data_IF_230005248405
#
_entry.id   IF_230005248405
#
_cell.length_a   1.000
_cell.length_b   1.000
_cell.length_c   1.000
_cell.angle_alpha   90.00
_cell.angle_beta   90.00
_cell.angle_gamma   90.00
#
_symmetry.space_group_name_H-M   'P 1'
#
loop_
_entity.id
_entity.type
_entity.pdbx_description
1 polymer ?
#
# COMPACT_ATOMS: atom_id res chain seq x y z
N UNK A 1 -10.99 -8.78 30.85
CA UNK A 1 -11.38 -8.95 29.49
C UNK A 1 -10.86 -7.69 28.98
N UNK A 2 -10.54 -7.79 27.55
CA UNK A 2 -10.17 -6.21 27.15
C UNK A 2 -11.88 -5.79 26.02
N UNK A 3 -12.38 -4.52 26.68
CA UNK A 3 -13.39 -4.70 25.48
C UNK A 3 -13.10 -4.80 24.23
N UNK A 4 -14.36 -5.57 23.30
CA UNK A 4 -14.29 -5.77 22.42
C UNK A 4 -13.51 -4.45 20.82
N UNK A 5 -12.79 -4.83 20.32
CA UNK A 5 -12.54 -3.52 19.46
C UNK A 5 -13.49 -3.18 18.73
N UNK A 6 -14.06 -2.01 19.08
CA UNK A 6 -15.13 -0.91 18.28
C UNK A 6 -15.01 -0.64 17.28
N UNK A 7 -14.53 -1.02 16.04
CA UNK A 7 -14.01 -0.25 14.40
C UNK A 7 -15.27 0.92 14.31
N UNK A 8 -16.24 0.48 14.85
CA UNK A 8 -17.07 2.01 14.33
C UNK A 8 -17.21 3.62 15.14
N UNK A 9 -16.94 3.01 16.53
CA UNK A 9 -17.11 4.03 17.31
C UNK A 9 -15.60 4.42 17.02
N UNK A 10 -14.31 3.75 17.20
CA UNK A 10 -12.77 4.21 16.57
C UNK A 10 -12.69 4.90 15.51
N UNK A 11 -13.35 4.41 14.40
CA UNK A 11 -13.13 5.35 13.53
C UNK A 11 -13.63 6.24 13.34
N UNK A 12 -14.77 7.31 13.87
CA UNK A 12 -15.44 8.22 13.98
C UNK A 12 -14.60 9.12 15.23
N UNK A 13 -14.00 8.49 15.79
CA UNK A 13 -13.39 9.43 17.12
C UNK A 13 -11.68 9.65 16.20
N UNK A 14 -11.10 8.73 15.39
CA UNK A 14 -9.68 8.91 15.16
C UNK A 14 -9.91 9.00 13.49
N UNK A 15 -11.13 9.62 13.49
CA UNK A 15 -10.98 10.48 11.87
C UNK A 15 -10.31 11.51 11.39
N UNK A 16 -9.88 12.42 12.44
CA UNK A 16 -9.33 13.66 12.28
C UNK A 16 -8.25 13.23 13.53
N UNK A 17 -7.89 12.61 14.25
CA UNK A 17 -6.46 12.50 14.68
C UNK A 17 -5.05 12.26 13.96
N UNK A 18 -3.99 12.77 14.45
CA UNK A 18 -2.58 12.59 13.88
C UNK A 18 -1.95 11.26 13.41
N UNK A 19 -1.80 11.20 12.28
CA UNK A 19 -1.01 9.78 12.16
C UNK A 19 -0.33 8.98 13.20
N UNK A 20 0.11 9.93 13.82
CA UNK A 20 1.02 9.06 15.06
C UNK A 20 -0.29 8.87 16.32
N UNK A 21 -1.14 9.45 16.27
CA UNK A 21 -2.29 9.14 17.25
C UNK A 21 -2.87 7.63 16.67
N UNK A 22 -3.28 7.63 15.58
CA UNK A 22 -3.70 6.72 14.84
C UNK A 22 -2.75 5.39 15.08
N UNK A 23 -1.31 5.48 14.64
CA UNK A 23 -0.50 4.43 14.80
C UNK A 23 -0.58 4.00 15.87
N UNK A 24 -0.59 4.71 17.31
CA UNK A 24 -0.30 4.28 18.77
C UNK A 24 -1.48 3.87 18.67
N UNK A 25 -3.04 3.91 18.73
CA UNK A 25 -3.77 3.24 18.90
C UNK A 25 -4.31 1.79 17.83
N UNK A 26 -3.50 1.58 16.55
CA UNK A 26 -3.12 0.27 16.28
C UNK A 26 -1.90 -0.60 17.22
N UNK A 27 -0.70 0.29 17.45
CA UNK A 27 0.07 -0.77 18.27
C UNK A 27 -0.15 -1.27 19.61
N UNK A 28 -1.25 -0.38 20.26
CA UNK A 28 -1.88 -0.38 21.37
C UNK A 28 -2.63 -1.26 21.74
N UNK A 29 -3.44 -1.87 20.59
CA UNK A 29 -4.56 -2.94 20.32
C UNK A 29 -3.79 -3.77 19.54
N UNK A 30 -3.09 -4.32 18.69
CA UNK A 30 -2.09 -5.47 17.82
C UNK A 30 -0.90 -5.27 18.24
N UNK A 31 0.11 -4.74 18.72
CA UNK A 31 1.29 -4.81 19.02
C UNK A 31 1.92 -5.69 17.94
N UNK A 32 2.72 -6.95 18.53
CA UNK A 32 3.73 -7.84 17.11
C UNK A 32 2.19 -8.09 15.84
N UNK A 33 0.68 -8.14 16.08
CA UNK A 33 0.38 -8.65 14.97
C UNK A 33 0.08 -7.13 14.02
N UNK A 34 0.20 -6.12 14.18
CA UNK A 34 0.33 -4.82 13.40
C UNK A 34 1.54 -5.15 12.18
N UNK A 35 1.43 -4.80 11.07
CA UNK A 35 2.46 -4.92 9.82
C UNK A 35 2.04 -3.70 9.02
N UNK A 36 3.56 -2.94 8.58
CA UNK A 36 3.21 -2.24 7.65
C UNK A 36 3.50 -2.47 6.34
N UNK A 37 2.71 -1.88 5.51
CA UNK A 37 2.72 -2.65 4.30
C UNK A 37 3.57 -1.03 3.40
N UNK A 38 5.28 -1.27 2.44
CA UNK A 38 6.07 -0.48 2.00
C UNK A 38 5.88 -0.41 0.71
N UNK A 39 5.49 0.21 -0.33
CA UNK A 39 5.70 0.18 -1.35
C UNK A 39 6.22 2.07 -2.12
N UNK A 40 5.97 3.05 -1.31
CA UNK A 40 6.29 4.25 -2.05
C UNK A 40 6.61 5.03 -0.67
N UNK A 41 6.60 6.62 -1.42
CA UNK A 41 6.68 7.59 -0.75
C UNK A 41 6.00 8.06 0.49
N UNK A 42 4.55 7.39 0.57
CA UNK A 42 3.88 7.57 1.32
C UNK A 42 4.08 6.63 2.87
N UNK A 43 4.52 5.41 2.01
CA UNK A 43 4.81 4.25 2.86
C UNK A 43 6.10 4.63 3.85
N UNK A 44 6.96 5.16 3.43
CA UNK A 44 8.46 5.92 3.80
C UNK A 44 8.35 6.48 5.29
N UNK A 45 6.80 7.29 4.97
CA UNK A 45 6.49 8.42 5.72
C UNK A 45 5.81 7.44 7.02
N UNK A 46 5.39 6.78 6.64
CA UNK A 46 4.36 5.89 7.55
C UNK A 46 5.39 5.21 8.42
N UNK A 47 6.50 4.38 7.71
CA UNK A 47 7.43 3.65 8.49
C UNK A 47 8.48 4.43 9.39
N UNK A 48 8.89 5.93 9.10
CA UNK A 48 9.42 6.56 9.97
C UNK A 48 8.69 6.89 11.09
N UNK A 49 7.50 6.79 10.41
CA UNK A 49 6.65 7.77 11.86
C UNK A 49 6.36 6.16 13.01
N UNK A 50 5.71 4.98 12.33
CA UNK A 50 5.60 3.83 13.03
C UNK A 50 7.29 3.59 14.08
N UNK A 51 8.07 3.59 13.28
CA UNK A 51 9.28 3.52 13.89
C UNK A 51 9.91 4.31 14.92
N UNK A 52 9.95 5.48 14.49
CA UNK A 52 10.23 6.30 16.46
C UNK A 52 9.06 6.08 17.20
N UNK A 53 7.62 5.42 17.25
CA UNK A 53 6.96 4.88 18.10
C UNK A 53 7.11 3.37 18.71
N UNK A 54 7.89 2.84 17.88
CA UNK A 54 8.19 1.22 18.25
C UNK A 54 9.03 1.00 17.27
N UNK A 55 10.66 0.67 17.86
CA UNK A 55 11.80 0.27 16.67
C UNK A 55 11.90 -0.96 16.09
N UNK A 56 10.83 -1.96 16.83
CA UNK A 56 10.55 -3.11 16.16
C UNK A 56 9.67 -3.39 15.38
N UNK A 57 9.36 -2.38 14.71
CA UNK A 57 7.84 -2.15 13.89
C UNK A 57 8.45 -3.45 12.40
N UNK A 58 7.08 -4.08 12.29
CA UNK A 58 7.19 -5.54 11.36
C UNK A 58 6.86 -4.66 9.79
N UNK A 59 7.58 -4.97 9.07
CA UNK A 59 7.51 -4.19 7.60
C UNK A 59 7.41 -5.52 6.90
N UNK A 60 6.41 -5.50 5.88
CA UNK A 60 6.83 -5.76 4.31
C UNK A 60 6.40 -5.38 2.88
N UNK A 61 7.13 -5.76 2.26
CA UNK A 61 6.89 -5.44 0.60
C UNK A 61 6.48 -5.95 -0.35
N UNK A 62 5.93 -5.84 -1.24
CA UNK A 62 5.81 -6.36 -2.32
C UNK A 62 6.68 -7.04 -3.81
N UNK A 63 7.73 -7.67 -3.76
CA UNK A 63 7.96 -8.10 -5.01
C UNK A 63 7.60 -8.91 -6.40
N UNK A 64 6.93 -7.96 -6.89
CA UNK A 64 5.94 -8.71 -8.00
C UNK A 64 6.96 -9.35 -9.05
N UNK A 65 8.21 -9.66 -9.36
CA UNK A 65 9.14 -9.83 -10.08
C UNK A 65 9.53 -8.94 -10.98
N UNK A 66 8.56 -7.95 -11.04
CA UNK A 66 8.68 -6.37 -12.09
C UNK A 66 8.50 -5.37 -11.82
N UNK A 67 9.46 -5.01 -10.72
CA UNK A 67 9.17 -3.89 -9.91
C UNK A 67 10.71 -2.52 -10.78
N UNK A 68 10.86 -1.78 -10.68
CA UNK A 68 12.09 -0.78 -11.31
C UNK A 68 13.38 -1.11 -10.12
N UNK A 69 14.43 -1.27 -10.63
CA UNK A 69 15.53 -1.28 -10.35
C UNK A 69 15.66 -0.10 -8.83
N UNK A 70 15.32 1.06 -9.17
CA UNK A 70 15.01 2.17 -8.25
C UNK A 70 14.69 1.41 -7.14
N UNK A 71 13.18 1.10 -7.59
CA UNK A 71 12.28 0.72 -6.49
C UNK A 71 12.91 -0.60 -5.52
N UNK A 72 13.71 -1.81 -5.95
CA UNK A 72 14.80 -2.32 -4.75
C UNK A 72 15.85 -1.52 -4.41
N UNK A 73 15.95 -1.16 -4.85
CA UNK A 73 17.31 0.20 -4.15
C UNK A 73 16.73 1.13 -2.62
N UNK A 74 15.85 1.52 -3.38
CA UNK A 74 14.83 2.26 -1.81
C UNK A 74 14.40 1.08 -1.04
N UNK A 75 13.63 -0.26 -0.86
CA UNK A 75 13.44 -1.01 -0.22
C UNK A 75 14.83 -0.87 0.70
N UNK A 76 15.94 -1.34 0.16
CA UNK A 76 17.08 -1.56 0.95
C UNK A 76 17.64 -0.23 1.42
N UNK A 77 17.66 0.98 1.11
CA UNK A 77 18.01 1.91 1.60
C UNK A 77 17.28 2.11 3.10
N UNK A 78 15.66 2.24 2.73
CA UNK A 78 14.89 1.95 4.08
C UNK A 78 15.58 1.31 4.86
N UNK A 79 15.61 0.05 4.54
CA UNK A 79 15.80 -1.32 5.27
C UNK A 79 16.86 -1.01 6.00
N UNK A 80 18.29 -0.19 5.29
CA UNK A 80 19.58 0.35 5.67
C UNK A 80 19.20 1.26 7.08
N UNK A 81 18.69 2.62 6.62
CA UNK A 81 18.52 3.44 7.33
C UNK A 81 17.92 3.50 8.68
N UNK A 82 16.61 2.36 8.82
CA UNK A 82 15.77 2.19 9.75
C UNK A 82 16.11 0.69 10.79
N UNK A 83 17.45 0.47 10.00
CA UNK A 83 18.14 -1.12 10.70
C UNK A 83 16.80 -1.93 10.81
N UNK A 84 15.73 -2.44 9.78
CA UNK A 84 14.66 -3.01 9.95
C UNK A 84 14.69 -3.91 9.18
N UNK A 85 13.99 -5.58 9.57
CA UNK A 85 13.99 -6.64 8.60
C UNK A 85 12.84 -5.60 7.95
N UNK A 86 12.97 -6.02 6.48
CA UNK A 86 11.76 -6.01 5.65
C UNK A 86 11.84 -7.45 5.06
N UNK A 87 10.26 -7.76 5.24
CA UNK A 87 9.98 -8.77 4.88
C UNK A 87 9.33 -8.76 3.14
N UNK A 88 10.20 -9.64 2.60
CA UNK A 88 10.06 -9.35 0.91
C UNK A 88 8.43 -10.21 0.00
N UNK A 89 7.89 -10.56 0.12
CA UNK A 89 6.78 -10.97 -0.69
C UNK A 89 6.40 -11.09 -1.97
N UNK A 90 6.74 -12.88 -2.30
CA UNK A 90 6.87 -12.79 -3.59
C UNK A 90 5.89 -13.77 -4.20
N UNK A 91 5.07 -13.84 -5.60
CA UNK A 91 3.97 -14.74 -5.71
C UNK A 91 4.46 -15.92 -6.38
N UNK A 92 3.99 -16.85 -5.74
CA UNK A 92 3.73 -18.25 -5.86
C UNK A 92 4.30 -18.60 -7.18
N UNK A 93 5.16 -19.46 -7.60
CA UNK A 93 6.02 -20.19 -8.94
C UNK A 93 5.02 -20.73 -9.38
N UNK A 94 3.83 -21.58 -8.53
CA UNK A 94 3.08 -22.85 -9.04
C UNK A 94 2.02 -21.86 -9.61
N UNK A 95 1.61 -20.76 -9.57
CA UNK A 95 0.45 -19.51 -9.83
C UNK A 95 1.50 -19.32 -11.49
N UNK A 96 2.45 -18.68 -10.84
CA UNK A 96 3.02 -17.47 -11.68
C UNK A 96 3.65 -18.34 -13.05
N UNK A 97 4.11 -19.79 -12.72
CA UNK A 97 4.63 -20.42 -14.42
C UNK A 97 4.14 -20.84 -15.72
N UNK A 98 2.47 -21.30 -14.96
CA UNK A 98 1.84 -21.73 -16.34
C UNK A 98 1.16 -20.28 -16.64
N UNK A 99 1.02 -19.33 -15.86
CA UNK A 99 0.72 -18.28 -16.38
C UNK A 99 1.40 -17.31 -17.38
N UNK A 100 2.73 -17.27 -17.27
CA UNK A 100 3.44 -16.82 -17.92
C UNK A 100 3.72 -18.15 -19.22
N UNK A 101 3.70 -18.89 -19.21
CA UNK A 101 4.10 -20.51 -19.99
C UNK A 101 2.33 -20.11 -20.77
N UNK A 102 1.26 -19.90 -20.40
CA UNK A 102 -0.25 -19.66 -21.63
C UNK A 102 0.04 -18.38 -22.26
N UNK A 103 -0.03 -17.41 -21.14
CA UNK A 103 -0.55 -15.88 -21.97
C UNK A 103 0.90 -14.97 -22.03
N UNK A 104 1.78 -15.52 -21.55
CA UNK A 104 3.68 -14.66 -21.80
C UNK A 104 3.26 -13.78 -20.82
N UNK A 105 4.37 -12.41 -20.80
CA UNK A 105 4.87 -11.89 -19.96
C UNK A 105 4.35 -10.50 -20.02
N UNK A 106 3.60 -10.28 -21.10
CA UNK A 106 3.56 -8.82 -21.61
C UNK A 106 0.99 -8.67 -21.79
N UNK A 107 0.86 -10.09 -21.51
CA UNK A 107 -1.28 -9.97 -21.82
C UNK A 107 -1.71 -9.32 -20.71
N UNK A 108 -1.01 -8.43 -19.93
CA UNK A 108 -2.22 -7.60 -19.60
C UNK A 108 -2.45 -6.21 -20.12
N UNK A 109 -1.44 -6.29 -21.57
CA UNK A 109 -1.88 -4.84 -22.24
C UNK A 109 -2.83 -5.38 -23.45
N UNK A 110 -3.27 -6.47 -23.03
CA UNK A 110 -4.50 -6.83 -23.91
C UNK A 110 -5.71 -7.79 -23.27
N UNK A 111 -5.65 -8.13 -22.19
CA UNK A 111 -6.49 -8.67 -21.09
C UNK A 111 -6.64 -8.15 -19.53
N UNK A 112 -5.84 -6.52 -19.68
CA UNK A 112 -5.88 -5.72 -18.48
C UNK A 112 -5.24 -6.46 -17.53
N UNK A 113 -5.14 -5.67 -16.28
CA UNK A 113 -3.90 -5.97 -15.60
C UNK A 113 -4.17 -7.08 -14.23
N UNK A 114 -5.61 -7.00 -14.11
CA UNK A 114 -6.69 -7.68 -13.52
C UNK A 114 -5.76 -9.44 -12.97
N UNK A 115 -5.60 -10.25 -13.92
CA UNK A 115 -5.15 -11.37 -13.93
C UNK A 115 -3.51 -11.08 -13.48
N UNK A 116 -2.88 -10.44 -14.34
CA UNK A 116 -1.28 -10.65 -13.59
C UNK A 116 -0.89 -9.99 -12.04
N UNK A 117 -2.15 -8.97 -12.18
CA UNK A 117 -1.86 -7.87 -10.24
C UNK A 117 -2.16 -9.29 -9.54
N UNK A 118 -3.61 -10.27 -9.30
CA UNK A 118 -3.96 -11.03 -9.15
C UNK A 118 -3.04 -12.26 -8.55
N UNK A 119 -2.22 -12.81 -9.59
CA UNK A 119 -1.58 -13.55 -9.05
C UNK A 119 -0.24 -12.71 -8.88
N UNK A 120 0.34 -11.64 -8.93
CA UNK A 120 1.74 -11.36 -8.69
C UNK A 120 1.50 -10.48 -7.27
N UNK A 121 0.86 -9.61 -6.68
CA UNK A 121 -0.10 -8.84 -5.76
C UNK A 121 -1.19 -9.22 -4.67
N UNK A 122 -2.13 -9.76 -5.20
CA UNK A 122 -3.17 -10.01 -4.77
C UNK A 122 -3.04 -11.44 -4.10
N UNK A 123 -2.41 -12.64 -4.43
CA UNK A 123 -2.29 -13.95 -3.98
C UNK A 123 -1.13 -13.67 -2.46
N UNK A 124 -0.21 -13.10 -3.02
CA UNK A 124 0.96 -13.00 -1.89
C UNK A 124 1.09 -11.93 -0.87
N UNK A 125 0.35 -10.87 -0.83
CA UNK A 125 -0.48 -10.18 0.01
C UNK A 125 -1.41 -10.77 1.31
N UNK A 126 -2.60 -11.77 0.70
CA UNK A 126 -3.76 -12.55 0.73
C UNK A 126 -2.93 -13.69 2.03
N UNK A 127 -2.17 -14.24 1.14
CA UNK A 127 -1.38 -14.92 2.00
C UNK A 127 -0.88 -14.53 3.33
N UNK A 128 0.24 -13.26 3.40
CA UNK A 128 0.64 -12.65 4.16
C UNK A 128 -0.59 -12.18 5.66
N UNK A 129 -1.42 -11.38 4.69
CA UNK A 129 -2.66 -11.22 6.07
C UNK A 129 -3.34 -11.88 6.30
N UNK A 130 -3.32 -13.49 5.87
CA UNK A 130 -3.92 -14.21 6.27
C UNK A 130 -3.56 -14.72 8.03
N UNK A 131 -2.20 -14.41 8.36
CA UNK A 131 -1.25 -14.29 9.41
C UNK A 131 -1.06 -13.36 10.32
N UNK A 132 -1.86 -12.32 9.72
CA UNK A 132 -1.76 -10.60 10.92
C UNK A 132 -3.11 -10.44 11.34
N UNK A 133 -3.26 -9.73 12.83
CA UNK A 133 -4.27 -8.82 13.20
C UNK A 133 -4.76 -7.79 12.38
N UNK A 134 -3.80 -7.00 12.24
CA UNK A 134 -4.05 -5.74 11.65
C UNK A 134 -2.46 -5.23 10.57
N UNK A 135 -3.60 -4.43 9.38
CA UNK A 135 -2.17 -4.02 9.11
C UNK A 135 -2.14 -2.15 8.33
N UNK A 136 -0.91 -1.73 8.54
CA UNK A 136 -0.93 -0.17 8.10
C UNK A 136 -0.60 -0.02 6.92
N UNK A 137 -1.21 1.37 6.03
CA UNK A 137 -1.14 1.69 4.72
C UNK A 137 -0.70 2.83 4.89
N UNK A 138 0.01 3.47 3.45
CA UNK A 138 0.04 4.77 3.60
C UNK A 138 -0.94 5.78 2.21
N UNK A 139 -2.27 4.84 2.47
CA UNK A 139 -3.19 5.30 1.79
C UNK A 139 -3.73 6.74 1.76
N UNK A 140 -3.78 7.40 1.04
CA UNK A 140 -4.65 9.04 1.03
C UNK A 140 -5.68 9.12 -0.10
N UNK A 141 -7.09 9.74 0.51
CA UNK A 141 -7.41 10.13 0.10
C UNK A 141 -7.35 11.52 -0.78
N UNK A 142 -6.26 12.05 -1.29
CA UNK A 142 -6.23 13.11 -2.28
C UNK A 142 -5.02 11.95 -3.68
N UNK A 143 -4.41 10.75 -2.92
CA UNK A 143 -4.64 10.14 -4.44
C UNK A 143 -4.60 9.73 -5.72
N UNK A 144 -5.98 9.72 -5.00
CA UNK A 144 -7.57 9.27 -6.14
C UNK A 144 -8.63 9.91 -5.97
N UNK A 145 -9.46 11.30 -6.29
CA UNK A 145 -10.85 11.39 -5.56
C UNK A 145 -11.49 10.52 -6.22
N UNK A 146 -11.12 9.71 -7.45
CA UNK A 146 -12.51 8.52 -7.75
C UNK A 146 -12.36 7.32 -6.90
N UNK A 147 -11.71 7.09 -6.15
CA UNK A 147 -11.41 5.30 -5.46
C UNK A 147 -11.05 5.48 -4.31
N UNK A 148 -10.31 6.71 -3.30
CA UNK A 148 -9.80 6.73 -2.23
C UNK A 148 -10.57 8.06 -1.70
N UNK A 149 -11.26 8.96 -1.88
CA UNK A 149 -12.09 9.83 -1.44
C UNK A 149 -12.73 9.41 0.02
N UNK A 150 -12.96 8.38 0.19
CA UNK A 150 -13.68 7.58 1.30
C UNK A 150 -12.81 6.68 2.42
N UNK A 151 -11.34 6.88 1.82
CA UNK A 151 -10.30 5.95 2.71
C UNK A 151 -10.66 6.46 3.82
N UNK A 152 -10.83 5.68 5.37
CA UNK A 152 -11.06 5.79 6.69
C UNK A 152 -9.89 5.50 7.50
N UNK A 153 -9.58 6.57 8.06
CA UNK A 153 -8.22 6.49 8.93
C UNK A 153 -8.39 4.69 9.56
N UNK A 154 -9.14 4.18 9.68
CA UNK A 154 -9.20 3.22 10.24
C UNK A 154 -10.59 1.91 9.93
N UNK A 155 -10.50 1.16 9.50
CA UNK A 155 -11.64 0.45 8.80
C UNK A 155 -11.43 -1.52 8.98
N UNK A 156 -12.61 -2.03 9.10
CA UNK A 156 -12.17 -3.86 8.61
C UNK A 156 -12.05 -4.03 7.12
N UNK A 157 -10.78 -4.54 7.09
CA UNK A 157 -10.81 -5.00 5.59
C UNK A 157 -11.62 -6.03 5.07
N UNK A 158 -12.28 -6.00 4.63
CA UNK A 158 -13.56 -6.88 3.88
C UNK A 158 -12.53 -7.62 2.72
N UNK A 159 -11.72 -7.13 2.08
CA UNK A 159 -11.65 -7.65 0.89
C UNK A 159 -10.86 -9.12 1.17
N UNK A 160 -10.15 -9.20 2.52
CA UNK A 160 -9.31 -9.95 3.44
C UNK A 160 -9.53 -10.22 4.37
N UNK A 161 -10.94 -10.32 4.97
CA UNK A 161 -11.34 -10.77 6.37
C UNK A 161 -12.21 -11.73 6.02
N UNK A 162 -12.29 -13.06 6.65
CA UNK A 162 -13.41 -14.55 6.62
C UNK A 162 -14.09 -14.25 7.79
N UNK A 163 -15.17 -15.23 7.76
CA UNK A 163 -15.63 -15.06 8.77
C UNK A 163 -15.34 -15.73 9.82
N UNK A 164 -14.65 -15.78 10.39
CA UNK A 164 -13.54 -16.63 11.49
C UNK A 164 -12.81 -15.85 11.96
N UNK A 165 -12.53 -15.01 10.57
CA UNK A 165 -11.25 -13.72 11.01
C UNK A 165 -11.21 -12.36 10.64
N UNK A 166 -11.66 -11.63 11.76
CA UNK A 166 -11.77 -10.37 10.93
C UNK A 166 -9.95 -9.71 11.21
N UNK A 167 -9.71 -8.74 9.49
CA UNK A 167 -8.69 -8.05 9.45
C UNK A 167 -9.13 -6.96 9.47
N UNK A 168 -8.33 -6.19 10.42
CA UNK A 168 -8.67 -4.58 10.45
C UNK A 168 -6.98 -3.67 9.75
N UNK A 169 -7.83 -2.85 9.57
CA UNK A 169 -6.33 -1.83 8.34
C UNK A 169 -6.93 -0.71 8.57
N UNK A 170 -5.76 -0.33 8.90
CA UNK A 170 -5.52 1.50 9.52
C UNK A 170 -4.87 1.94 8.35
N UNK A 171 -5.36 3.10 7.85
CA UNK A 171 -4.70 4.35 7.21
C UNK A 171 -4.23 5.58 7.79
N UNK A 172 -3.10 5.41 8.44
CA UNK A 172 -2.76 7.05 9.40
C UNK A 172 -2.47 7.98 8.32
N UNK A 173 -1.97 7.73 7.28
CA UNK A 173 -1.75 8.95 6.04
C UNK A 173 -3.14 9.59 5.59
N UNK A 174 -4.49 9.08 5.70
CA UNK A 174 -5.79 9.25 5.30
C UNK A 174 -5.84 10.63 4.77
N UNK A 175 -5.23 11.73 5.51
CA UNK A 175 -5.37 13.63 5.60
C UNK A 175 -4.66 13.51 5.10
N UNK A 176 -3.92 13.07 5.09
CA UNK A 176 -2.46 14.28 4.86
C UNK A 176 -2.32 14.47 3.26
N UNK A 177 -2.43 15.70 2.55
CA UNK A 177 -2.13 16.18 1.03
C UNK A 177 -0.49 15.31 0.49
N UNK A 178 -0.78 15.33 -0.93
CA UNK A 178 0.65 14.63 -1.46
C UNK A 178 1.94 16.04 -0.94
N UNK A 179 1.17 17.05 -0.51
CA UNK A 179 2.62 18.74 -0.50
C UNK A 179 2.96 18.33 0.88
N UNK A 180 1.99 17.38 2.18
CA UNK A 180 2.24 17.34 3.50
C UNK A 180 3.51 16.04 3.65
N UNK A 181 3.10 15.06 2.61
CA UNK A 181 3.90 14.10 2.50
C UNK A 181 5.40 14.20 2.09
N UNK A 182 5.34 15.19 0.63
CA UNK A 182 6.92 15.32 0.25
C UNK A 182 7.45 16.58 1.41
N UNK A 183 6.41 17.72 1.95
CA UNK A 183 7.48 18.16 3.28
C UNK A 183 8.09 17.45 3.98
N UNK A 184 7.57 16.48 4.59
CA UNK A 184 7.56 15.73 5.74
C UNK A 184 8.95 15.09 5.51
N UNK A 185 9.13 14.42 3.98
CA UNK A 185 9.94 13.62 3.45
C UNK A 185 11.31 14.67 3.16
N UNK A 186 11.24 15.53 2.92
CA UNK A 186 12.29 16.72 2.63
C UNK A 186 12.53 17.62 4.11
N UNK A 187 11.90 17.58 4.64
CA UNK A 187 12.38 18.08 6.00
C UNK A 187 13.19 17.68 7.25
N UNK A 188 12.62 15.89 6.69
CA UNK A 188 13.64 15.26 7.61
C UNK A 188 14.36 14.28 7.08
N UNK A 189 14.65 14.71 5.50
CA UNK A 189 15.29 13.91 4.67
C UNK A 189 15.58 12.62 4.15
N UNK A 190 14.24 11.84 4.38
CA UNK A 190 13.62 10.76 4.55
C UNK A 190 14.40 10.04 3.14
N UNK A 191 14.41 8.82 2.81
CA UNK A 191 14.93 8.44 1.49
C UNK A 191 13.79 8.17 0.86
N UNK A 192 13.82 8.37 -0.66
CA UNK A 192 12.43 8.24 -1.72
C UNK A 192 13.21 7.68 -2.74
N UNK A 193 12.06 7.09 -3.80
CA UNK A 193 12.10 6.45 -4.69
C UNK A 193 12.78 7.68 -6.17
N UNK A 194 14.20 7.18 -6.40
CA UNK A 194 14.47 7.96 -7.22
C UNK A 194 14.46 8.41 -8.81
N UNK A 195 12.95 7.45 -9.34
CA UNK A 195 12.24 7.71 -10.35
C UNK A 195 11.45 9.22 -10.13
N UNK A 196 10.81 9.04 -8.66
CA UNK A 196 10.30 10.99 -8.42
C UNK A 196 11.00 11.70 -9.14
N UNK A 197 12.33 12.17 -9.17
CA UNK A 197 13.17 13.16 -10.11
C UNK A 197 12.46 12.59 -11.61
N UNK A 198 12.17 11.82 -12.11
CA UNK A 198 12.13 11.54 -13.11
C UNK A 198 10.73 11.78 -13.70
N UNK A 199 9.73 12.83 -13.01
CA UNK A 199 8.50 12.66 -13.36
C UNK A 199 7.61 11.66 -12.48
N UNK A 200 8.32 10.37 -11.92
CA UNK A 200 6.63 9.47 -11.95
C UNK A 200 6.35 9.55 -10.19
N UNK A 201 4.86 10.01 -10.46
CA UNK A 201 4.59 10.45 -9.12
C UNK A 201 4.04 9.10 -8.57
N UNK A 202 3.61 8.08 -8.64
CA UNK A 202 2.74 6.92 -8.59
C UNK A 202 3.72 5.63 -9.03
N UNK A 203 4.41 4.86 -8.25
CA UNK A 203 5.28 3.99 -9.00
C UNK A 203 4.75 2.81 -8.71
N UNK A 204 4.69 1.64 -9.77
CA UNK A 204 4.38 0.03 -9.50
C UNK A 204 5.58 -0.25 -10.19
N UNK A 205 4.50 -1.36 -10.64
CA UNK A 205 5.67 -2.42 -11.80
C UNK A 205 6.18 -1.31 -13.03
N UNK A 206 7.50 -1.62 -13.35
CA UNK A 206 8.05 -1.30 -14.26
C UNK A 206 6.83 -1.28 -15.98
N UNK A 207 6.21 -2.18 -16.00
CA UNK A 207 6.09 -1.96 -17.34
C UNK A 207 4.48 -1.50 -17.11
N UNK A 208 4.29 -1.47 -16.22
CA UNK A 208 2.64 -0.81 -15.63
C UNK A 208 3.02 0.59 -14.96
N UNK A 209 4.38 1.23 -15.24
CA UNK A 209 4.04 2.71 -14.77
C UNK A 209 4.98 3.34 -15.99
N UNK A 210 4.55 5.05 -15.84
CA UNK A 210 4.80 6.02 -16.74
C UNK A 210 5.30 7.15 -16.05
N UNK A 211 6.06 8.16 -16.60
CA UNK A 211 5.84 9.30 -16.35
C UNK A 211 4.85 10.24 -16.01
N UNK A 212 3.98 11.16 -15.77
CA UNK A 212 2.86 11.55 -15.64
C UNK A 212 3.47 13.43 -16.04
N UNK A 213 2.54 14.13 -16.82
CA UNK A 213 2.91 15.22 -17.23
C UNK A 213 2.49 16.31 -16.09
N UNK A 214 3.14 17.58 -16.02
CA UNK A 214 2.69 18.44 -14.76
C UNK A 214 1.41 18.61 -14.58
N UNK A 215 0.17 18.05 -15.43
CA UNK A 215 -1.30 18.54 -15.45
C UNK A 215 -2.25 17.55 -15.46
N UNK A 216 -1.07 16.04 -15.21
CA UNK A 216 -2.09 15.03 -15.13
C UNK A 216 -1.75 14.92 -13.76
N UNK A 217 -3.16 13.69 -13.42
CA UNK A 217 -3.51 13.15 -11.77
C UNK A 217 -2.19 12.60 -11.52
N UNK A 218 -1.87 12.03 -10.57
CA UNK A 218 -0.49 11.34 -9.82
C UNK A 218 -0.57 9.90 -10.13
N UNK A 219 -2.26 9.32 -10.76
CA UNK A 219 -2.21 8.06 -10.96
C UNK A 219 -2.32 8.09 -12.49
N UNK A 220 -2.26 8.77 -13.35
CA UNK A 220 -2.55 8.39 -14.98
C UNK A 220 -1.48 8.09 -15.22
N UNK A 221 -0.34 8.30 -14.69
CA UNK A 221 1.14 6.90 -15.38
C UNK A 221 0.95 5.66 -14.94
N UNK A 222 -0.30 5.24 -14.42
CA UNK A 222 -0.24 3.61 -14.34
C UNK A 222 -1.43 3.16 -14.98
N UNK A 223 -1.07 2.40 -15.14
CA UNK A 223 -1.82 1.16 -16.64
C UNK A 223 -2.50 2.36 -17.77
N UNK A 224 -1.56 3.08 -18.24
CA UNK A 224 -2.08 3.85 -18.98
C UNK A 224 -3.08 3.83 -20.45
N UNK A 225 -3.04 2.38 -20.75
CA UNK A 225 -3.50 1.72 -21.20
C UNK A 225 -5.18 1.56 -21.24
N UNK A 226 -5.02 1.77 -19.61
CA UNK A 226 -6.88 1.36 -19.29
C UNK A 226 -7.96 2.78 -19.05
N UNK A 227 -9.27 2.20 -18.73
CA UNK A 227 -10.28 3.55 -18.92
C UNK A 227 -9.71 4.12 -17.36
N UNK A 228 -9.41 5.36 -16.58
CA UNK A 228 -9.42 5.81 -16.16
C UNK A 228 -10.15 5.46 -14.43
N UNK A 229 -11.34 4.53 -14.55
CA UNK A 229 -12.01 3.84 -13.58
C UNK A 229 -11.65 2.46 -13.10
N UNK A 230 -10.74 2.00 -14.14
CA UNK A 230 -10.33 0.38 -14.04
C UNK A 230 -8.77 0.76 -13.28
N UNK A 231 -8.22 2.17 -13.06
CA UNK A 231 -7.07 1.93 -12.56
C UNK A 231 -6.75 1.90 -10.87
N UNK A 232 -7.46 0.73 -10.50
CA UNK A 232 -7.00 0.56 -9.00
C UNK A 232 -6.66 -0.80 -9.02
N UNK A 233 -5.23 -1.16 -8.08
CA UNK A 233 -5.07 -2.43 -8.32
C UNK A 233 -5.85 -2.94 -6.97
N UNK A 234 -6.52 -4.52 -7.01
CA UNK A 234 -7.39 -4.94 -6.06
C UNK A 234 -6.64 -5.49 -4.57
N UNK A 235 -5.30 -4.86 -4.77
CA UNK A 235 -5.31 -4.51 -3.20
C UNK A 235 -6.01 -3.87 -2.01
N UNK A 236 -6.66 -3.14 -2.96
CA UNK A 236 -8.06 -1.97 -2.56
C UNK A 236 -9.16 -2.25 -3.02
N UNK A 237 -9.71 -3.45 -3.18
CA UNK A 237 -10.77 -3.88 -3.70
C UNK A 237 -12.05 -2.76 -2.97
N UNK A 238 -12.04 -2.81 -1.66
CA UNK A 238 -13.42 -2.17 -1.13
C UNK A 238 -12.99 -0.65 -1.05
N UNK A 239 -12.11 -0.37 -2.09
CA UNK A 239 -12.19 1.65 -2.65
C UNK A 239 -12.67 1.60 -3.81
N UNK A 240 -13.29 0.46 -4.57
CA UNK A 240 -13.94 0.33 -5.79
C UNK A 240 -15.55 0.56 -5.40
N UNK A 241 -16.24 1.77 -5.83
CA UNK A 241 -17.18 1.72 -5.91
C UNK A 241 -18.27 1.06 -6.74
N UNK A 242 -18.74 -0.15 -6.26
CA UNK A 242 -19.52 -1.12 -6.75
C UNK A 242 -20.98 -0.47 -6.94
N UNK A 243 -20.90 0.47 -8.18
CA UNK A 243 -22.07 0.61 -9.16
C UNK A 243 -23.34 -0.18 -8.43
N UNK A 244 -23.76 0.03 -7.64
CA UNK A 244 -25.18 -0.50 -7.60
C UNK A 244 -25.90 -0.36 -8.35
#
# INVERSE_FOLDING_TARGET
MSQPFDVAALAATYANKSPQDILKLAFEHFGDDLWISFSGAEDVVLVDMAWKLNKQVKVFSLDTGRLHPETYRFIDQVREQYNLPIEILSPDRAKLDPFVKEKGLFSFYKDGHGECCGIRKIEPLRRKLATVGAWATGQRRDQSPGTRSQVAALEIDSAFSTPERTLYKFNPLAQMTSEEVWGYIRMLELPYNSLHERGFISIGCEPCTRPVLPNQHEREGRWWWEESTQKECGLHAGNLITKA
#
